data_IF_271640247587
#
_entry.id   IF_271640247587
#
_cell.length_a   1.000
_cell.length_b   1.000
_cell.length_c   1.000
_cell.angle_alpha   90.00
_cell.angle_beta   90.00
_cell.angle_gamma   90.00
#
_symmetry.space_group_name_H-M   'P 1'
#
loop_
_entity.id
_entity.type
_entity.pdbx_description
1 polymer ?
#
# COMPACT_ATOMS: atom_id res chain seq x y z
N UNK A 1 -32.40 -13.31 18.31
CA UNK A 1 -31.06 -12.92 19.09
C UNK A 1 -30.29 -13.86 20.37
N UNK A 2 -31.24 -13.64 21.31
CA UNK A 2 -30.70 -14.13 22.63
C UNK A 2 -30.68 -15.51 22.30
N UNK A 3 -31.74 -16.21 21.72
CA UNK A 3 -31.19 -17.53 21.68
C UNK A 3 -29.96 -18.11 20.47
N UNK A 4 -29.70 -17.08 19.28
CA UNK A 4 -28.81 -17.34 19.10
C UNK A 4 -27.18 -17.82 19.50
N UNK A 5 -27.31 -16.39 21.00
CA UNK A 5 -26.23 -16.49 21.42
C UNK A 5 -26.20 -17.47 22.71
N UNK A 6 -27.26 -17.97 23.16
CA UNK A 6 -27.32 -19.09 23.90
C UNK A 6 -26.89 -20.37 23.07
N UNK A 7 -27.13 -20.33 22.23
CA UNK A 7 -26.78 -21.67 21.45
C UNK A 7 -25.06 -21.68 21.15
N UNK A 8 -24.70 -20.24 20.35
CA UNK A 8 -23.37 -20.32 20.27
C UNK A 8 -22.54 -20.67 21.54
N UNK A 9 -22.90 -19.96 22.69
CA UNK A 9 -22.08 -20.29 24.02
C UNK A 9 -21.90 -21.55 24.45
N UNK A 10 -23.18 -22.54 24.57
CA UNK A 10 -23.30 -24.08 24.07
C UNK A 10 -22.04 -24.84 23.55
N UNK A 11 -21.88 -24.54 22.15
CA UNK A 11 -21.01 -24.95 21.52
C UNK A 11 -19.70 -23.99 21.67
N UNK A 12 -19.82 -23.77 22.09
CA UNK A 12 -18.60 -22.84 22.63
C UNK A 12 -18.23 -23.65 23.92
N UNK A 13 -18.64 -23.67 24.60
CA UNK A 13 -18.39 -24.42 26.04
C UNK A 13 -18.21 -26.11 25.70
N UNK A 14 -19.13 -26.95 24.81
CA UNK A 14 -18.81 -27.93 24.17
C UNK A 14 -17.56 -28.17 23.47
N UNK A 15 -17.08 -27.28 22.31
CA UNK A 15 -15.52 -27.29 22.20
C UNK A 15 -14.77 -27.04 23.05
N UNK A 16 -14.51 -26.18 24.08
CA UNK A 16 -13.38 -25.63 25.39
C UNK A 16 -13.60 -27.38 26.30
N UNK A 17 -14.57 -27.89 26.19
CA UNK A 17 -14.83 -29.34 27.25
C UNK A 17 -13.54 -30.32 25.90
N UNK A 18 -13.65 -30.32 24.55
CA UNK A 18 -13.23 -31.07 23.50
C UNK A 18 -12.28 -30.86 23.29
N UNK A 19 -11.12 -29.82 23.50
CA UNK A 19 -9.92 -29.55 23.54
C UNK A 19 -9.02 -30.73 24.74
N UNK A 20 -7.39 -31.11 24.07
CA UNK A 20 -6.83 -31.48 24.87
C UNK A 20 -6.28 -30.84 26.22
N UNK A 21 -6.01 -31.68 27.35
CA UNK A 21 -5.39 -30.81 28.24
C UNK A 21 -4.23 -30.37 28.06
N UNK A 22 -4.25 -28.83 28.68
CA UNK A 22 -2.58 -28.36 28.47
C UNK A 22 -1.49 -28.40 28.65
N UNK A 23 -1.70 -29.67 29.55
CA UNK A 23 -0.67 -30.54 30.50
C UNK A 23 -0.09 -31.39 29.53
N UNK A 24 -0.79 -31.64 27.95
CA UNK A 24 -0.12 -33.04 27.54
C UNK A 24 0.86 -32.40 26.00
N UNK A 25 1.12 -30.75 26.39
CA UNK A 25 1.65 -30.21 25.38
C UNK A 25 3.21 -30.54 25.74
N UNK A 26 4.13 -31.11 24.50
CA UNK A 26 5.60 -31.47 24.29
C UNK A 26 6.22 -30.10 24.89
N UNK A 27 5.64 -28.82 25.15
CA UNK A 27 6.82 -27.97 24.84
C UNK A 27 5.90 -26.67 26.14
N UNK A 28 6.92 -25.93 26.91
CA UNK A 28 6.49 -24.93 27.77
C UNK A 28 6.07 -24.07 26.71
N UNK A 29 6.52 -23.41 25.49
CA UNK A 29 6.14 -22.67 25.20
C UNK A 29 4.63 -22.62 24.45
N UNK A 30 4.19 -24.23 23.87
CA UNK A 30 3.45 -24.30 23.58
C UNK A 30 1.99 -24.22 24.26
N UNK A 31 2.41 -24.71 25.55
CA UNK A 31 1.66 -24.73 26.82
C UNK A 31 0.80 -23.93 27.31
N UNK A 32 2.11 -22.68 26.83
CA UNK A 32 1.11 -20.97 27.72
C UNK A 32 0.65 -20.19 26.85
N UNK A 33 1.02 -21.39 25.23
CA UNK A 33 0.05 -20.42 24.02
C UNK A 33 -1.38 -21.42 24.37
N UNK A 34 -1.44 -22.25 24.45
CA UNK A 34 -2.72 -23.20 24.59
C UNK A 34 -3.76 -22.75 25.83
N UNK A 35 -3.09 -22.43 27.15
CA UNK A 35 -3.75 -21.98 28.30
C UNK A 35 -4.35 -20.47 28.42
N UNK A 36 -3.48 -19.63 27.81
CA UNK A 36 -4.08 -18.07 26.70
C UNK A 36 -4.87 -18.03 26.13
N UNK A 37 -5.05 -18.82 25.08
CA UNK A 37 -6.24 -19.55 24.07
C UNK A 37 -7.68 -19.72 25.11
N UNK A 38 -7.35 -20.88 25.74
CA UNK A 38 -8.56 -21.21 27.21
C UNK A 38 -8.89 -20.14 27.51
N UNK A 39 -7.75 -19.62 28.54
CA UNK A 39 -8.58 -18.36 29.23
C UNK A 39 -9.24 -16.65 28.29
N UNK A 40 -8.97 -16.84 26.54
CA UNK A 40 -9.74 -15.97 25.86
C UNK A 40 -11.00 -16.11 25.44
N UNK A 41 -11.06 -17.87 25.44
CA UNK A 41 -12.45 -18.56 25.30
C UNK A 41 -13.29 -18.67 26.22
N UNK A 42 -12.91 -18.66 27.30
CA UNK A 42 -13.90 -18.76 28.74
C UNK A 42 -14.03 -16.90 28.64
N UNK A 43 -13.44 -16.24 28.36
CA UNK A 43 -13.57 -15.20 28.85
C UNK A 43 -14.58 -14.51 27.69
N UNK A 44 -14.60 -14.87 26.17
CA UNK A 44 -15.44 -14.91 25.67
C UNK A 44 -16.86 -15.28 25.72
N UNK A 45 -16.84 -16.88 26.65
CA UNK A 45 -18.20 -17.61 26.73
C UNK A 45 -19.11 -16.76 28.02
N UNK A 46 -18.37 -16.43 29.22
CA UNK A 46 -18.48 -16.11 30.21
C UNK A 46 -19.54 -14.63 29.68
N UNK A 47 -18.86 -13.43 28.62
CA UNK A 47 -19.11 -12.85 27.85
C UNK A 47 -20.91 -12.40 27.26
N UNK A 48 -20.33 -13.69 27.05
CA UNK A 48 -22.02 -14.08 25.86
C UNK A 48 -23.48 -14.79 26.84
N UNK A 49 -22.58 -15.21 28.26
CA UNK A 49 -24.29 -15.57 29.07
C UNK A 49 -24.15 -14.29 29.77
N UNK A 50 -23.18 -13.54 30.11
CA UNK A 50 -23.56 -12.23 30.95
C UNK A 50 -24.58 -11.50 30.15
N UNK A 51 -24.65 -11.28 28.90
CA UNK A 51 -25.46 -10.28 28.00
C UNK A 51 -24.76 -8.76 28.08
N UNK A 52 -23.45 -9.04 28.58
CA UNK A 52 -22.33 -7.79 28.36
C UNK A 52 -22.91 -6.73 27.49
N UNK A 53 -23.60 -5.31 27.27
CA UNK A 53 -24.17 -4.82 26.16
C UNK A 53 -22.94 -4.46 24.99
N UNK A 54 -21.82 -4.69 25.42
CA UNK A 54 -20.57 -3.79 24.45
C UNK A 54 -20.16 -5.13 23.88
N UNK A 55 -20.71 -6.31 24.12
CA UNK A 55 -20.24 -7.98 23.20
C UNK A 55 -21.39 -7.89 21.76
N UNK A 56 -22.33 -7.24 22.68
CA UNK A 56 -23.30 -7.26 21.50
C UNK A 56 -23.08 -6.20 20.30
N UNK A 57 -22.85 -4.85 20.41
CA UNK A 57 -22.12 -3.68 20.05
C UNK A 57 -20.77 -4.15 19.36
N UNK A 58 -19.87 -4.95 19.71
CA UNK A 58 -19.38 -5.58 18.74
C UNK A 58 -19.54 -6.86 17.53
N UNK A 59 -20.46 -6.96 17.84
CA UNK A 59 -21.17 -8.05 16.79
C UNK A 59 -22.49 -6.64 15.64
N UNK A 60 -22.50 -6.00 16.36
CA UNK A 60 -23.19 -5.05 15.56
C UNK A 60 -22.08 -4.05 14.69
N UNK A 61 -20.96 -4.17 14.99
CA UNK A 61 -20.03 -3.62 14.27
C UNK A 61 -19.74 -1.68 14.49
N UNK A 62 -20.25 -2.14 15.74
CA UNK A 62 -20.38 -0.26 16.32
C UNK A 62 -19.21 -0.34 17.40
N UNK A 63 -18.76 -1.20 18.43
CA UNK A 63 -17.94 -1.07 19.05
C UNK A 63 -16.22 -0.79 18.62
N UNK A 64 -15.71 -0.27 19.10
CA UNK A 64 -14.19 -0.08 19.19
C UNK A 64 -13.12 -1.24 19.13
N UNK A 65 -12.38 -2.45 18.22
CA UNK A 65 -11.72 -3.62 18.63
C UNK A 65 -10.51 -2.85 20.17
N UNK A 66 -10.60 -3.89 20.56
CA UNK A 66 -9.50 -3.90 21.99
C UNK A 66 -8.23 -3.58 20.76
N UNK A 67 -7.47 -2.23 21.59
CA UNK A 67 -6.34 -1.84 21.20
C UNK A 67 -5.12 -3.32 20.85
N UNK A 68 -4.64 -3.83 19.85
CA UNK A 68 -3.60 -5.16 20.36
C UNK A 68 -2.00 -3.96 20.91
N UNK A 69 -2.26 -3.60 22.37
CA UNK A 69 -1.65 -3.09 23.03
C UNK A 69 -0.04 -4.17 23.21
N UNK A 70 0.39 -4.84 22.06
CA UNK A 70 2.10 -5.42 22.82
C UNK A 70 2.07 -5.75 21.35
N UNK A 71 2.96 -5.14 20.53
CA UNK A 71 4.33 -5.59 19.77
C UNK A 71 4.93 -4.68 19.82
N UNK A 72 5.87 -3.89 20.63
CA UNK A 72 7.23 -3.15 20.74
C UNK A 72 7.71 -4.19 20.55
N UNK A 73 8.56 -4.42 19.04
CA UNK A 73 9.82 -4.85 18.43
C UNK A 73 11.06 -4.09 19.04
N UNK A 74 11.26 -4.85 19.82
CA UNK A 74 12.91 -4.59 20.84
C UNK A 74 13.77 -4.13 19.94
N UNK A 75 13.80 -3.09 19.48
CA UNK A 75 15.07 -2.59 18.82
C UNK A 75 16.31 -2.77 19.70
N UNK A 76 17.20 -3.90 19.18
CA UNK A 76 18.45 -4.35 19.91
C UNK A 76 19.35 -2.70 19.69
N UNK A 77 19.59 -2.15 20.61
CA UNK A 77 20.07 -0.69 20.84
C UNK A 77 21.54 -1.33 21.48
N UNK A 78 22.16 -2.05 20.00
CA UNK A 78 24.26 -1.50 20.38
C UNK A 78 23.96 -0.58 20.35
N UNK A 79 24.76 -0.17 21.98
CA UNK A 79 25.24 1.01 21.83
C UNK A 79 26.62 1.25 21.44
N UNK A 80 26.80 1.90 20.44
CA UNK A 80 28.17 2.71 20.05
C UNK A 80 28.42 3.80 20.79
N UNK A 81 29.19 4.21 22.06
CA UNK A 81 29.35 5.76 22.34
C UNK A 81 30.34 6.42 21.69
N UNK A 82 30.10 7.27 21.34
CA UNK A 82 31.03 8.22 20.59
C UNK A 82 30.35 9.90 21.32
N UNK A 83 31.26 10.66 21.26
CA UNK A 83 30.87 11.87 22.27
C UNK A 83 30.94 12.95 21.55
N UNK A 84 29.39 13.66 22.11
CA UNK A 84 28.57 14.74 22.13
C UNK A 84 29.90 16.15 21.12
N UNK A 85 28.91 16.63 20.53
CA UNK A 85 29.07 18.16 19.22
C UNK A 85 28.27 18.59 19.70
N UNK A 86 27.74 19.46 21.08
CA UNK A 86 26.69 20.10 20.79
C UNK A 86 26.17 21.34 19.37
N UNK A 87 25.45 21.50 19.31
CA UNK A 87 24.63 22.74 18.32
C UNK A 87 23.21 22.68 19.20
N UNK A 88 23.04 23.87 19.49
CA UNK A 88 21.74 24.10 20.03
C UNK A 88 20.88 24.50 18.71
N UNK A 89 19.43 24.33 18.50
CA UNK A 89 18.35 24.72 17.93
C UNK A 89 17.88 26.19 18.54
N UNK A 90 18.07 27.49 17.57
CA UNK A 90 16.94 27.95 17.53
C UNK A 90 15.77 28.08 18.06
N UNK A 91 15.26 28.43 19.25
CA UNK A 91 13.72 28.92 19.40
C UNK A 91 13.05 30.10 18.26
N UNK A 92 11.98 29.50 17.79
CA UNK A 92 11.12 30.16 17.43
C UNK A 92 10.19 30.71 17.89
N UNK A 93 9.96 31.52 19.01
CA UNK A 93 8.75 32.27 19.26
C UNK A 93 7.86 32.46 18.82
N UNK A 94 6.55 32.06 18.83
CA UNK A 94 5.21 32.67 18.42
C UNK A 94 4.79 33.71 19.39
N UNK A 95 4.08 34.91 19.10
CA UNK A 95 3.67 35.52 19.61
C UNK A 95 2.64 35.48 20.27
N UNK A 96 2.40 36.16 21.48
CA UNK A 96 1.36 35.67 22.71
C UNK A 96 -0.29 36.90 21.67
N UNK A 97 -1.07 36.22 22.03
CA UNK A 97 -1.99 37.30 21.56
C UNK A 97 -2.82 37.17 22.91
N UNK A 98 -2.98 38.16 23.48
CA UNK A 98 -4.10 38.45 24.95
C UNK A 98 -5.28 38.46 24.40
N UNK A 99 -6.07 37.60 25.10
CA UNK A 99 -7.81 37.54 24.63
C UNK A 99 -8.03 37.36 26.46
N UNK A 100 -8.18 38.38 26.63
CA UNK A 100 -9.70 38.21 27.93
C UNK A 100 -10.92 37.96 27.94
N UNK A 101 -11.36 37.02 27.98
CA UNK A 101 -13.02 36.15 28.09
C UNK A 101 -13.44 35.75 29.22
N UNK A 102 -13.93 36.18 30.21
CA UNK A 102 -15.07 35.70 30.99
C UNK A 102 -14.80 33.84 31.17
N UNK A 103 -14.66 33.64 32.61
CA UNK A 103 -14.21 32.35 33.33
C UNK A 103 -15.76 32.18 33.43
N UNK A 104 -16.53 31.13 32.60
CA UNK A 104 -17.44 30.31 33.20
C UNK A 104 -17.23 29.28 33.94
N UNK A 105 -17.35 29.18 35.28
CA UNK A 105 -16.64 28.26 36.24
C UNK A 105 -17.87 27.28 36.18
N UNK A 106 -17.78 26.45 34.88
CA UNK A 106 -18.24 25.30 34.77
C UNK A 106 -17.30 24.04 35.46
N UNK A 107 -17.67 23.38 36.70
CA UNK A 107 -16.80 21.99 37.24
C UNK A 107 -16.82 21.07 36.52
N UNK A 108 -16.07 21.23 35.12
CA UNK A 108 -15.75 20.65 33.72
C UNK A 108 -14.24 19.21 34.61
N UNK A 109 -14.84 17.69 34.74
CA UNK A 109 -13.36 16.93 35.08
C UNK A 109 -12.61 17.36 33.77
N UNK A 110 -11.53 17.31 34.30
CA UNK A 110 -10.05 17.80 34.24
C UNK A 110 -9.92 16.72 32.77
N UNK A 111 -10.26 16.34 31.67
CA UNK A 111 -9.94 15.79 30.95
C UNK A 111 -7.97 15.68 30.46
N UNK A 112 -7.58 14.44 30.79
CA UNK A 112 -6.33 14.32 30.99
C UNK A 112 -5.88 14.14 29.45
N UNK A 113 -4.53 14.22 29.09
CA UNK A 113 -3.59 14.56 28.43
C UNK A 113 -3.78 13.00 27.45
N UNK A 114 -4.39 12.12 28.31
CA UNK A 114 -4.69 10.64 27.46
C UNK A 114 -5.72 10.64 26.62
N UNK A 115 -6.79 11.10 27.47
CA UNK A 115 -8.36 11.11 26.84
C UNK A 115 -8.04 11.95 25.54
N UNK A 116 -7.61 13.44 25.77
CA UNK A 116 -7.75 14.01 24.87
C UNK A 116 -6.53 13.57 23.11
N UNK A 117 -5.74 12.79 23.58
CA UNK A 117 -4.92 11.72 22.39
C UNK A 117 -5.67 10.97 22.05
N UNK A 118 -6.98 10.08 22.45
CA UNK A 118 -7.61 9.12 21.89
C UNK A 118 -8.74 9.71 21.56
N UNK A 119 -9.19 10.84 21.80
CA UNK A 119 -10.13 11.52 21.00
C UNK A 119 -10.11 12.45 19.34
N UNK A 120 -8.53 12.77 19.68
CA UNK A 120 -8.13 12.65 18.43
C UNK A 120 -7.85 11.68 17.42
N UNK A 121 -7.37 10.62 18.10
CA UNK A 121 -7.05 9.53 16.95
C UNK A 121 -8.81 8.83 16.94
N UNK A 122 -9.93 8.92 17.73
CA UNK A 122 -10.95 8.02 17.13
C UNK A 122 -11.76 9.06 15.96
N UNK A 123 -11.47 10.60 16.14
CA UNK A 123 -12.24 11.66 15.38
C UNK A 123 -10.70 11.73 13.94
N UNK A 124 -10.07 11.32 14.10
CA UNK A 124 -9.24 11.42 12.34
C UNK A 124 -9.26 9.59 12.23
N UNK A 125 -9.80 9.03 12.58
CA UNK A 125 -10.35 7.76 12.32
C UNK A 125 -11.77 7.75 11.51
N UNK A 126 -12.81 8.24 12.40
CA UNK A 126 -14.13 8.94 12.01
C UNK A 126 -13.74 9.47 10.58
N UNK A 127 -13.21 10.61 10.77
CA UNK A 127 -13.16 11.22 8.99
C UNK A 127 -12.61 10.34 8.10
N UNK A 128 -11.84 9.01 7.90
CA UNK A 128 -11.20 8.44 7.12
C UNK A 128 -12.42 7.82 6.91
N UNK A 129 -13.12 7.12 7.58
CA UNK A 129 -14.42 5.94 7.53
C UNK A 129 -15.33 6.93 6.73
N UNK A 130 -15.97 8.53 6.59
CA UNK A 130 -15.97 9.20 6.48
C UNK A 130 -16.30 9.38 5.08
N UNK A 131 -15.09 9.68 4.48
CA UNK A 131 -14.15 9.50 3.26
C UNK A 131 -14.46 8.59 2.26
N UNK A 132 -13.96 6.99 3.07
CA UNK A 132 -14.77 6.05 2.49
C UNK A 132 -15.75 5.95 1.94
N UNK A 133 -17.00 5.87 3.51
CA UNK A 133 -18.08 5.69 2.88
C UNK A 133 -18.61 6.90 1.12
N UNK A 134 -17.62 8.03 1.49
CA UNK A 134 -18.40 9.00 0.11
C UNK A 134 -17.96 8.17 -1.18
N UNK A 135 -16.64 7.34 -1.27
CA UNK A 135 -16.11 7.23 -2.08
C UNK A 135 -17.12 5.70 -2.75
N UNK A 136 -17.31 5.10 -2.13
CA UNK A 136 -18.20 3.88 -2.16
C UNK A 136 -19.75 4.24 -3.05
N UNK A 137 -20.18 5.66 -2.38
CA UNK A 137 -21.11 6.17 -2.52
C UNK A 137 -21.38 6.00 -3.99
N UNK A 138 -20.02 6.56 -4.75
CA UNK A 138 -20.03 6.83 -6.09
C UNK A 138 -19.77 5.71 -6.97
N UNK A 139 -19.99 4.27 -6.20
CA UNK A 139 -20.31 3.06 -7.37
C UNK A 139 -21.67 2.61 -7.93
N UNK A 140 -22.96 3.30 -7.56
CA UNK A 140 -23.70 4.08 -8.15
C UNK A 140 -24.08 4.93 -9.54
N UNK A 141 -22.81 5.34 -9.79
CA UNK A 141 -22.50 6.11 -10.99
C UNK A 141 -22.00 5.09 -12.52
N UNK A 142 -22.04 4.37 -12.04
CA UNK A 142 -21.57 3.31 -13.43
C UNK A 142 -20.79 3.38 -13.54
N UNK A 143 -19.95 2.97 -14.83
CA UNK A 143 -18.65 2.75 -14.88
C UNK A 143 -18.00 4.32 -15.52
N UNK A 144 -16.66 4.36 -15.17
CA UNK A 144 -15.89 5.78 -15.74
C UNK A 144 -16.16 5.76 -17.42
N UNK A 145 -16.65 7.08 -17.98
CA UNK A 145 -16.71 7.22 -19.40
C UNK A 145 -15.19 7.21 -19.83
N UNK A 146 -14.76 7.09 -21.29
CA UNK A 146 -13.20 7.23 -21.91
C UNK A 146 -12.86 8.50 -22.02
N UNK A 147 -13.74 9.59 -22.31
CA UNK A 147 -13.70 11.13 -22.19
C UNK A 147 -12.98 11.41 -21.08
N UNK A 148 -13.52 10.52 -19.82
CA UNK A 148 -13.01 11.38 -18.45
C UNK A 148 -11.53 11.24 -17.91
N UNK A 149 -11.81 9.71 -18.55
CA UNK A 149 -10.09 8.75 -18.58
C UNK A 149 -9.21 9.43 -19.26
N UNK A 150 -9.34 9.71 -20.42
CA UNK A 150 -8.71 10.44 -21.49
C UNK A 150 -8.35 11.57 -21.31
N UNK A 151 -8.79 12.61 -20.52
CA UNK A 151 -8.89 13.45 -19.63
C UNK A 151 -8.04 13.88 -18.96
N UNK A 152 -8.07 12.76 -17.86
CA UNK A 152 -6.92 12.65 -17.02
C UNK A 152 -5.71 12.12 -17.45
N UNK A 153 -5.85 11.24 -18.39
CA UNK A 153 -4.42 10.99 -19.14
C UNK A 153 -3.91 12.26 -19.79
N UNK A 154 -4.55 12.88 -20.07
CA UNK A 154 -4.07 14.07 -20.45
C UNK A 154 -3.50 15.60 -19.68
N UNK A 155 -4.45 15.51 -19.05
CA UNK A 155 -4.15 16.40 -18.16
C UNK A 155 -3.48 16.34 -16.77
N UNK A 156 -2.12 17.04 -16.43
CA UNK A 156 -1.73 16.97 -15.06
C UNK A 156 -2.74 18.00 -14.56
N UNK A 157 -4.11 17.00 -13.92
CA UNK A 157 -4.85 17.64 -12.72
C UNK A 157 -4.40 18.20 -11.52
N UNK A 158 -4.61 19.46 -11.60
CA UNK A 158 -3.71 20.29 -10.35
C UNK A 158 -5.03 20.58 -9.23
N UNK A 159 -5.21 18.76 -8.94
CA UNK A 159 -6.11 19.17 -7.44
C UNK A 159 -5.32 19.02 -6.78
N UNK A 160 -6.20 18.87 -5.25
CA UNK A 160 -5.79 19.06 -4.05
C UNK A 160 -5.37 17.53 -3.68
N UNK A 161 -4.35 16.70 -3.23
CA UNK A 161 -3.82 15.53 -2.99
C UNK A 161 -5.12 14.56 -2.76
N UNK A 162 -5.98 15.13 -1.47
CA UNK A 162 -6.99 14.53 -0.87
C UNK A 162 -8.09 14.15 -2.36
N UNK A 163 -8.23 15.39 -3.14
CA UNK A 163 -9.44 15.12 -4.05
C UNK A 163 -9.38 14.41 -5.35
N UNK A 164 -7.92 14.02 -5.23
CA UNK A 164 -7.42 13.16 -6.42
C UNK A 164 -7.30 12.13 -6.02
N UNK A 165 -6.70 11.41 -4.79
CA UNK A 165 -6.81 10.00 -4.47
C UNK A 165 -8.55 9.68 -4.26
N UNK A 166 -9.67 10.69 -3.54
CA UNK A 166 -10.97 10.53 -3.51
C UNK A 166 -11.57 10.14 -5.13
N UNK A 167 -11.48 10.93 -6.14
CA UNK A 167 -11.62 10.61 -7.88
C UNK A 167 -10.93 8.95 -8.15
N UNK A 168 -9.31 8.92 -7.85
CA UNK A 168 -8.70 7.82 -8.44
C UNK A 168 -9.36 6.72 -7.51
N UNK A 169 -9.29 6.62 -6.63
CA UNK A 169 -9.95 5.30 -5.58
C UNK A 169 -11.81 4.74 -5.98
N UNK A 170 -12.41 5.82 -5.86
CA UNK A 170 -14.05 6.18 -7.20
C UNK A 170 -14.14 5.50 -8.24
N UNK A 171 -13.08 5.84 -9.05
CA UNK A 171 -12.48 5.25 -10.59
C UNK A 171 -12.47 3.80 -10.44
N UNK A 172 -12.01 3.01 -9.40
CA UNK A 172 -10.86 1.98 -9.36
C UNK A 172 -12.45 0.63 -8.95
N UNK A 173 -13.27 1.57 -8.17
CA UNK A 173 -14.21 0.73 -7.82
C UNK A 173 -15.64 1.33 -8.77
N UNK A 174 -15.42 1.65 -9.53
CA UNK A 174 -16.45 1.60 -11.07
C UNK A 174 -16.27 1.20 -12.07
N UNK A 175 -15.02 1.11 -12.10
CA UNK A 175 -14.42 0.60 -13.07
C UNK A 175 -14.19 1.23 -14.29
N UNK A 176 -13.58 1.56 -15.47
CA UNK A 176 -13.78 2.03 -16.86
C UNK A 176 -14.60 1.63 -17.99
N UNK A 177 -15.25 2.15 -18.54
CA UNK A 177 -16.22 2.22 -19.61
C UNK A 177 -15.29 2.12 -20.70
N UNK A 178 -15.49 0.34 -21.67
CA UNK A 178 -15.12 -0.18 -22.68
C UNK A 178 -15.80 0.49 -24.06
N UNK A 179 -15.38 1.80 -24.85
CA UNK A 179 -16.15 2.28 -25.80
C UNK A 179 -15.11 0.99 -27.28
N UNK A 180 -15.75 0.23 -27.68
CA UNK A 180 -15.17 -0.58 -28.60
C UNK A 180 -14.63 0.41 -29.49
N UNK A 181 -15.03 1.74 -29.95
CA UNK A 181 -14.13 2.26 -30.75
C UNK A 181 -13.56 3.59 -30.73
N UNK A 182 -13.30 4.31 -29.42
CA UNK A 182 -13.37 5.81 -29.20
C UNK A 182 -11.76 5.75 -28.32
N UNK A 183 -10.45 4.55 -28.25
CA UNK A 183 -9.89 5.28 -27.80
C UNK A 183 -9.02 5.92 -28.61
N UNK A 184 -8.64 4.82 -29.93
CA UNK A 184 -7.72 5.52 -30.84
C UNK A 184 -7.87 7.14 -31.12
N UNK A 185 -9.41 7.16 -31.69
CA UNK A 185 -9.55 8.93 -31.87
C UNK A 185 -9.67 9.44 -30.82
N UNK A 186 -9.86 9.35 -29.59
CA UNK A 186 -9.62 10.29 -28.35
C UNK A 186 -7.79 9.98 -28.34
N UNK A 187 -7.65 9.17 -28.31
CA UNK A 187 -5.70 9.68 -28.06
C UNK A 187 -4.48 9.40 -28.79
N UNK A 188 -5.28 9.60 -29.94
CA UNK A 188 -4.69 9.62 -31.03
C UNK A 188 -3.46 10.96 -31.28
N UNK A 189 -4.27 12.22 -30.81
CA UNK A 189 -3.62 13.16 -30.54
C UNK A 189 -2.20 13.38 -29.24
N UNK A 190 -1.99 11.89 -28.39
CA UNK A 190 -0.99 11.69 -27.88
C UNK A 190 0.01 10.49 -28.21
N UNK A 191 -0.89 10.12 -29.48
CA UNK A 191 0.69 8.97 -29.69
C UNK A 191 1.53 10.03 -30.47
N UNK A 192 2.52 9.97 -29.57
CA UNK A 192 3.77 10.36 -29.77
C UNK A 192 4.86 9.58 -30.97
N UNK A 193 5.68 9.54 -32.13
CA UNK A 193 5.94 8.60 -32.40
C UNK A 193 6.71 7.90 -31.36
N UNK A 194 6.95 6.39 -31.30
CA UNK A 194 7.35 5.87 -30.66
C UNK A 194 8.69 5.64 -30.22
N UNK A 195 8.86 6.39 -28.90
CA UNK A 195 10.40 6.92 -28.66
C UNK A 195 10.99 5.21 -28.83
N UNK A 196 12.04 5.17 -29.46
CA UNK A 196 12.65 4.04 -29.76
C UNK A 196 12.89 2.71 -28.11
N UNK A 197 13.12 4.30 -26.98
CA UNK A 197 12.76 3.84 -25.55
C UNK A 197 12.16 2.76 -24.71
N UNK A 198 11.00 2.41 -25.61
CA UNK A 198 9.35 1.89 -24.76
C UNK A 198 10.16 0.28 -25.51
N UNK A 199 10.27 -0.37 -26.66
CA UNK A 199 10.73 -1.28 -26.98
C UNK A 199 11.86 -1.70 -26.42
N UNK A 200 13.47 -1.10 -25.96
CA UNK A 200 14.48 -1.17 -25.54
C UNK A 200 14.21 -1.35 -24.20
N UNK A 201 13.37 -0.31 -23.06
CA UNK A 201 12.36 -0.57 -22.04
C UNK A 201 12.01 -2.43 -21.59
N UNK A 202 10.99 -2.26 -22.81
CA UNK A 202 10.15 -3.70 -23.11
C UNK A 202 11.08 -5.00 -22.90
N UNK A 203 12.38 -4.97 -23.54
CA UNK A 203 13.43 -5.85 -24.25
C UNK A 203 13.80 -6.31 -22.85
N UNK A 204 14.22 -5.31 -22.18
CA UNK A 204 15.24 -5.30 -20.67
C UNK A 204 14.46 -5.65 -19.85
N UNK A 205 13.19 -5.88 -19.44
CA UNK A 205 12.47 -6.47 -18.69
C UNK A 205 12.42 -7.10 -18.96
N UNK A 206 11.54 -7.92 -20.15
CA UNK A 206 11.30 -9.68 -20.48
C UNK A 206 12.74 -10.23 -20.21
N UNK A 207 14.27 -10.07 -20.44
CA UNK A 207 15.53 -10.03 -19.78
C UNK A 207 15.43 -10.77 -18.56
N UNK A 208 15.04 -9.12 -17.93
CA UNK A 208 15.13 -9.63 -16.07
C UNK A 208 13.57 -10.37 -15.52
N UNK A 209 12.60 -10.84 -16.37
CA UNK A 209 12.00 -11.57 -16.52
C UNK A 209 12.57 -13.18 -16.38
N UNK A 210 13.67 -13.42 -17.01
CA UNK A 210 14.29 -15.01 -17.43
C UNK A 210 15.61 -15.23 -16.39
N UNK A 211 16.28 -13.64 -15.92
CA UNK A 211 17.31 -14.04 -14.71
C UNK A 211 16.74 -13.00 -13.75
N UNK A 212 15.68 -13.46 -12.61
CA UNK A 212 15.82 -12.35 -11.70
C UNK A 212 16.33 -11.99 -10.94
N UNK A 213 16.61 -10.60 -11.05
CA UNK A 213 17.63 -9.94 -10.08
C UNK A 213 17.06 -8.33 -9.54
N UNK A 214 16.73 -8.28 -8.96
CA UNK A 214 16.09 -7.52 -8.16
C UNK A 214 16.96 -5.96 -8.05
N UNK A 215 18.17 -5.78 -7.98
CA UNK A 215 18.91 -5.24 -8.21
C UNK A 215 19.53 -4.30 -9.41
N UNK A 216 19.46 -5.48 -10.33
CA UNK A 216 18.73 -4.74 -11.96
C UNK A 216 18.29 -4.17 -12.01
N UNK A 217 16.81 -4.79 -11.83
CA UNK A 217 15.63 -4.62 -12.32
C UNK A 217 15.30 -2.75 -11.11
N UNK A 218 16.25 -2.70 -10.26
CA UNK A 218 15.91 -1.63 -9.75
C UNK A 218 16.62 -0.93 -10.36
N UNK A 219 17.85 -1.11 -11.01
CA UNK A 219 18.58 0.13 -11.73
C UNK A 219 17.79 0.17 -12.64
N UNK A 220 17.07 -0.96 -13.69
CA UNK A 220 16.16 -0.47 -14.88
C UNK A 220 15.55 0.93 -14.65
N UNK A 221 14.36 0.21 -13.37
CA UNK A 221 13.41 1.65 -12.90
C UNK A 221 14.17 2.78 -12.88
N UNK A 222 15.67 2.96 -12.40
CA UNK A 222 16.02 4.17 -11.79
C UNK A 222 16.47 4.94 -13.41
N UNK A 223 17.07 3.96 -14.15
CA UNK A 223 17.30 4.61 -15.18
C UNK A 223 16.10 5.52 -16.20
N UNK A 224 15.41 4.84 -16.45
CA UNK A 224 13.84 5.15 -17.52
C UNK A 224 13.02 6.41 -16.55
N UNK A 225 12.81 6.63 -15.28
CA UNK A 225 12.62 7.93 -14.83
C UNK A 225 13.83 8.72 -14.98
N UNK A 226 15.06 8.91 -15.11
CA UNK A 226 15.62 9.78 -15.73
C UNK A 226 15.65 10.43 -16.92
N UNK A 227 15.46 9.59 -18.17
CA UNK A 227 15.15 9.74 -19.23
C UNK A 227 13.39 10.46 -19.43
N UNK A 228 13.63 11.94 -19.73
CA UNK A 228 12.62 12.80 -19.99
C UNK A 228 11.12 12.89 -19.27
N UNK A 229 11.02 14.02 -19.12
CA UNK A 229 9.87 14.91 -18.34
C UNK A 229 9.07 14.47 -19.49
N UNK A 230 8.80 13.88 -20.64
CA UNK A 230 7.90 13.65 -21.95
C UNK A 230 7.10 12.34 -22.20
N UNK A 231 7.31 11.70 -20.45
CA UNK A 231 6.59 10.25 -20.39
C UNK A 231 5.36 10.30 -21.19
N UNK A 232 5.51 9.22 -22.32
CA UNK A 232 4.28 8.88 -22.71
C UNK A 232 3.65 7.96 -21.53
N UNK A 233 2.19 7.76 -21.36
CA UNK A 233 1.49 7.23 -20.76
C UNK A 233 1.34 5.67 -20.97
N UNK A 234 2.17 4.98 -21.86
CA UNK A 234 2.39 3.67 -22.01
C UNK A 234 4.02 3.21 -21.51
N UNK A 235 4.94 4.32 -21.17
CA UNK A 235 6.13 4.09 -20.37
C UNK A 235 5.43 4.18 -18.92
N UNK A 236 4.89 5.00 -18.47
CA UNK A 236 4.38 4.84 -17.24
C UNK A 236 3.66 3.65 -16.91
N UNK A 237 2.74 3.09 -17.71
CA UNK A 237 1.99 2.00 -17.75
C UNK A 237 3.49 0.54 -17.12
N UNK A 238 4.20 0.71 -18.27
CA UNK A 238 5.43 -0.59 -18.31
C UNK A 238 5.81 -0.17 -17.03
N UNK A 239 6.28 0.98 -16.75
CA UNK A 239 7.08 1.39 -15.16
C UNK A 239 6.23 0.69 -13.97
N UNK A 240 4.97 0.59 -14.17
CA UNK A 240 3.77 0.06 -12.68
C UNK A 240 4.11 -0.92 -12.75
N UNK A 241 4.08 -1.64 -14.01
CA UNK A 241 4.51 -3.19 -14.15
C UNK A 241 5.30 -3.46 -13.73
N UNK A 242 6.83 -3.24 -14.15
CA UNK A 242 8.13 -3.41 -13.62
C UNK A 242 8.16 -2.64 -11.95
N UNK A 243 7.36 -2.16 -11.70
CA UNK A 243 7.34 -1.72 -9.94
C UNK A 243 6.50 -2.81 -9.27
N UNK A 244 5.14 -2.89 -9.69
CA UNK A 244 4.98 -4.32 -8.79
C UNK A 244 5.82 -5.67 -9.08
N UNK A 245 6.33 -5.81 -10.06
CA UNK A 245 6.99 -7.25 -10.27
C UNK A 245 8.18 -7.04 -9.29
N UNK A 246 8.82 -5.76 -8.88
CA UNK A 246 9.97 -5.54 -8.00
C UNK A 246 9.12 -5.09 -6.53
N UNK A 247 8.05 -4.33 -6.05
CA UNK A 247 7.55 -4.63 -5.02
C UNK A 247 7.06 -6.53 -4.85
N UNK A 248 6.69 -6.96 -5.79
CA UNK A 248 6.43 -8.81 -5.21
C UNK A 248 7.42 -9.56 -5.15
N UNK A 249 8.66 -9.01 -5.87
CA UNK A 249 9.74 -10.13 -5.31
C UNK A 249 10.94 -9.51 -3.89
N UNK A 250 10.13 -7.96 -3.90
CA UNK A 250 11.17 -7.36 -2.43
C UNK A 250 9.98 -7.57 -1.33
N UNK A 251 8.67 -8.05 -1.23
CA UNK A 251 7.93 -9.06 -0.14
C UNK A 251 8.16 -10.45 0.17
N UNK A 252 8.37 -10.74 -1.44
CA UNK A 252 8.69 -12.26 -1.20
C UNK A 252 9.74 -12.68 -0.20
N UNK A 253 10.91 -11.83 -0.08
CA UNK A 253 11.76 -11.86 0.95
C UNK A 253 11.54 -11.73 2.66
N UNK A 254 11.06 -12.60 3.23
CA UNK A 254 10.60 -12.54 4.76
C UNK A 254 11.24 -13.32 5.65
N UNK A 255 11.02 -13.66 6.50
CA UNK A 255 11.84 -14.86 7.60
C UNK A 255 13.57 -14.73 7.77
N UNK A 256 14.15 -15.36 8.10
CA UNK A 256 15.65 -15.45 8.42
C UNK A 256 16.45 -15.25 7.14
N UNK A 257 17.38 -14.02 7.92
CA UNK A 257 17.71 -13.53 6.47
C UNK A 257 17.53 -12.49 5.50
N UNK A 258 16.17 -12.16 5.84
CA UNK A 258 15.35 -10.89 5.37
C UNK A 258 15.93 -10.13 5.45
N UNK A 259 16.35 -9.63 6.75
CA UNK A 259 17.19 -8.56 7.21
C UNK A 259 18.74 -8.36 6.49
N UNK A 260 19.59 -9.02 6.38
CA UNK A 260 20.55 -9.32 5.77
C UNK A 260 21.15 -8.73 4.43
N UNK A 261 19.55 -9.72 3.51
CA UNK A 261 19.45 -9.28 2.02
C UNK A 261 19.40 -7.80 1.90
N UNK A 262 18.33 -7.75 2.63
CA UNK A 262 17.57 -6.00 2.50
C UNK A 262 19.17 -5.10 3.18
N UNK A 263 19.91 -5.80 3.71
CA UNK A 263 20.86 -4.67 4.04
C UNK A 263 22.24 -4.58 2.57
N UNK A 264 21.98 -6.11 2.26
CA UNK A 264 23.10 -6.26 1.09
C UNK A 264 22.65 -5.46 0.03
N UNK A 265 21.84 -5.64 -0.48
CA UNK A 265 20.98 -5.04 -1.19
C UNK A 265 21.02 -3.16 -1.65
N UNK A 266 20.37 -2.49 -0.28
CA UNK A 266 20.91 -1.50 -0.24
C UNK A 266 22.28 -1.13 -0.14
N UNK A 267 23.35 -1.66 0.29
CA UNK A 267 24.94 -1.84 0.21
C UNK A 267 25.18 -1.56 -1.02
N UNK A 268 24.61 -2.37 -1.78
CA UNK A 268 25.17 -3.14 -3.26
C UNK A 268 24.42 -1.70 -3.58
N UNK A 269 23.44 -1.57 -3.89
CA UNK A 269 22.94 -0.37 -4.49
C UNK A 269 24.08 1.04 -4.50
N UNK A 270 23.79 1.55 -3.67
CA UNK A 270 24.74 2.49 -2.74
C UNK A 270 25.94 2.20 -3.71
N UNK A 271 26.90 1.48 -3.58
CA UNK A 271 28.13 1.29 -4.21
C UNK A 271 28.35 1.34 -5.48
N UNK A 272 27.16 0.88 -6.52
CA UNK A 272 26.76 0.88 -7.86
C UNK A 272 26.30 2.51 -7.94
N UNK A 273 25.45 3.08 -7.65
CA UNK A 273 25.46 4.78 -7.75
C UNK A 273 26.50 5.42 -7.57
N UNK A 274 27.53 5.38 -6.95
CA UNK A 274 29.11 5.59 -6.16
C UNK A 274 29.86 5.18 -6.90
N UNK A 275 29.54 4.83 -8.29
CA UNK A 275 30.57 3.52 -8.77
C UNK A 275 31.85 4.05 -8.98
N UNK A 276 32.00 5.55 -8.68
CA UNK A 276 33.42 6.34 -9.29
C UNK A 276 34.15 6.28 -7.95
N UNK A 277 33.64 6.15 -6.95
CA UNK A 277 34.23 6.17 -5.57
C UNK A 277 34.73 4.16 -5.36
N UNK A 278 33.96 3.66 -5.87
CA UNK A 278 34.26 1.87 -5.62
C UNK A 278 34.99 1.19 -6.35
N UNK A 279 34.47 1.32 -7.65
CA UNK A 279 35.32 0.49 -9.10
C UNK A 279 36.28 0.01 -8.43
N UNK A 280 37.51 0.85 -8.19
CA UNK A 280 39.23 0.78 -7.95
C UNK A 280 39.24 -0.17 -6.68
N UNK A 281 38.35 -0.25 -5.35
CA UNK A 281 38.46 -0.42 -4.27
C UNK A 281 38.39 -1.74 -4.03
N UNK A 282 39.92 -2.71 -2.92
CA UNK A 282 39.20 -4.31 -2.75
C UNK A 282 38.26 -4.43 -1.63
N UNK A 283 37.58 -5.56 -1.12
CA UNK A 283 36.18 -5.83 -0.45
C UNK A 283 36.60 -5.00 0.85
N UNK A 284 38.06 -4.89 0.66
CA UNK A 284 38.76 -4.69 2.65
C UNK A 284 38.22 -2.85 2.58
N UNK A 285 38.27 -2.61 1.16
CA UNK A 285 38.87 -0.92 1.42
C UNK A 285 37.65 -0.49 0.86
N UNK A 286 35.80 -0.64 0.39
CA UNK A 286 34.85 -1.10 0.24
C UNK A 286 34.07 -0.67 1.47
N UNK A 287 34.64 -1.64 2.29
CA UNK A 287 34.28 -2.26 3.72
C UNK A 287 34.73 -0.67 4.69
N UNK A 288 35.69 -0.13 4.64
CA UNK A 288 35.79 0.93 5.32
C UNK A 288 35.77 2.17 4.44
N UNK A 289 35.40 2.24 3.50
CA UNK A 289 34.90 3.63 2.73
C UNK A 289 33.03 3.76 2.93
N UNK A 290 32.45 2.64 3.14
CA UNK A 290 31.37 2.51 3.45
C UNK A 290 31.12 3.21 4.68
N UNK A 291 32.21 2.77 5.96
CA UNK A 291 32.35 3.52 7.52
C UNK A 291 32.99 4.91 7.24
N UNK A 292 33.25 5.68 6.77
CA UNK A 292 33.46 6.96 6.21
C UNK A 292 32.48 7.07 5.74
N UNK A 293 31.45 6.92 4.32
CA UNK A 293 30.32 7.23 3.62
C UNK A 293 29.12 6.86 5.06
N UNK A 294 29.11 6.63 6.15
CA UNK A 294 27.84 6.24 6.93
C UNK A 294 27.11 7.56 6.69
N UNK A 295 27.08 8.36 7.11
CA UNK A 295 26.17 9.58 7.37
C UNK A 295 25.25 9.51 5.74
N UNK A 296 26.20 9.58 4.46
CA UNK A 296 25.94 9.65 3.14
C UNK A 296 24.81 8.52 2.79
N UNK A 297 25.36 7.64 3.55
CA UNK A 297 24.38 5.90 3.09
C UNK A 297 23.07 5.77 3.98
N UNK A 298 23.14 6.63 5.21
CA UNK A 298 22.04 6.59 5.81
C UNK A 298 20.95 7.60 5.45
N UNK A 299 21.25 8.79 4.59
CA UNK A 299 20.44 9.60 4.15
C UNK A 299 19.98 8.57 2.73
N UNK A 300 20.57 8.24 2.06
CA UNK A 300 20.68 7.40 0.88
C UNK A 300 19.26 6.03 1.23
N UNK A 301 19.68 5.29 2.57
CA UNK A 301 18.89 4.74 2.73
C UNK A 301 17.61 4.65 2.93
N UNK A 302 17.17 5.85 4.09
CA UNK A 302 15.77 6.50 4.35
C UNK A 302 15.21 7.07 2.91
N UNK A 303 15.76 7.58 1.67
CA UNK A 303 14.86 7.99 0.64
C UNK A 303 14.88 6.61 -0.05
N UNK A 304 15.73 5.65 0.29
CA UNK A 304 14.66 4.11 -0.54
C UNK A 304 14.21 3.59 -0.10
N UNK A 305 13.65 3.71 1.83
CA UNK A 305 13.16 3.34 2.44
C UNK A 305 11.56 3.84 1.98
N UNK A 306 11.72 5.48 1.76
CA UNK A 306 10.17 6.24 0.95
C UNK A 306 9.54 5.53 -0.23
N UNK A 307 11.04 5.28 -1.25
CA UNK A 307 10.65 4.53 -2.38
C UNK A 307 10.23 3.41 -2.35
N UNK A 308 10.36 2.60 -1.87
CA UNK A 308 10.28 1.25 -1.71
C UNK A 308 9.03 1.29 -1.23
N UNK A 309 8.36 1.83 0.14
CA UNK A 309 7.14 1.59 0.95
C UNK A 309 6.47 2.67 -0.39
N UNK A 310 6.49 3.70 -1.52
CA UNK A 310 5.40 3.78 -2.59
C UNK A 310 5.34 2.58 -3.12
N UNK A 311 5.83 1.68 -3.92
CA UNK A 311 6.33 0.86 -4.34
C UNK A 311 5.57 -0.59 -3.89
N UNK A 312 5.64 -0.68 -2.49
CA UNK A 312 4.69 -1.64 -1.62
C UNK A 312 3.58 -1.44 -1.93
N UNK A 313 2.79 -0.04 -1.55
CA UNK A 313 1.58 0.70 -2.04
C UNK A 313 0.74 0.54 -3.31
N UNK A 314 1.89 0.66 -3.96
CA UNK A 314 1.31 0.33 -5.59
C UNK A 314 0.75 -1.40 -6.12
N UNK A 315 1.96 -1.88 -5.38
CA UNK A 315 1.82 -3.79 -4.91
C UNK A 315 0.31 -3.78 -4.46
N UNK A 316 0.40 -3.51 -3.25
CA UNK A 316 -1.14 -3.56 -2.46
C UNK A 316 -2.41 -3.21 -3.38
N UNK A 317 -2.56 -1.81 -3.90
CA UNK A 317 -3.56 -1.24 -4.92
C UNK A 317 -3.99 -2.29 -5.86
N UNK A 318 -2.91 -2.66 -6.85
CA UNK A 318 -3.00 -3.69 -7.89
C UNK A 318 -3.67 -4.86 -7.14
N UNK A 319 -3.17 -5.41 -5.71
CA UNK A 319 -3.84 -6.50 -5.45
C UNK A 319 -4.98 -6.61 -4.83
N UNK A 320 -5.81 -5.20 -4.87
CA UNK A 320 -7.16 -5.15 -4.37
C UNK A 320 -7.83 -4.74 -5.19
N UNK A 321 -7.78 -3.89 -6.08
CA UNK A 321 -8.70 -3.15 -7.29
C UNK A 321 -8.11 -3.34 -8.63
N UNK A 322 -6.73 -4.38 -9.04
CA UNK A 322 -6.77 -5.08 -10.16
C UNK A 322 -5.95 -3.96 -11.42
N UNK A 323 -6.25 -4.17 -12.81
CA UNK A 323 -5.94 -3.44 -14.00
C UNK A 323 -6.28 -2.04 -13.49
N UNK A 324 -7.21 -1.86 -12.98
CA UNK A 324 -7.61 -0.37 -12.90
C UNK A 324 -6.64 0.59 -12.39
N UNK A 325 -6.15 -0.09 -11.43
CA UNK A 325 -4.23 0.72 -11.06
C UNK A 325 -3.43 0.62 -11.82
N UNK A 326 -3.38 0.03 -13.18
CA UNK A 326 -2.71 -0.08 -14.24
C UNK A 326 -2.50 1.11 -15.26
N UNK A 327 -4.29 1.40 -15.12
CA UNK A 327 -5.11 2.32 -15.98
C UNK A 327 -5.10 3.97 -15.28
N UNK A 328 -5.01 4.01 -13.84
CA UNK A 328 -5.39 5.23 -13.50
C UNK A 328 -3.76 6.03 -13.32
N UNK A 329 -3.73 6.86 -13.99
CA UNK A 329 -2.17 8.00 -13.92
C UNK A 329 -2.01 8.14 -12.09
N UNK A 330 -3.03 8.58 -11.59
CA UNK A 330 -2.67 8.45 -10.00
C UNK A 330 -1.61 7.70 -9.45
N UNK A 331 -1.97 6.25 -10.12
CA UNK A 331 -1.28 5.39 -9.10
C UNK A 331 0.03 5.24 -9.80
N UNK A 332 1.12 6.12 -9.62
CA UNK A 332 2.37 6.25 -9.96
C UNK A 332 3.13 6.42 -8.32
N UNK A 333 4.39 5.92 -8.40
CA UNK A 333 5.38 5.81 -7.54
C UNK A 333 5.76 7.34 -6.93
N UNK A 334 5.33 7.92 -7.71
CA UNK A 334 5.42 9.66 -7.64
C UNK A 334 4.52 10.10 -6.55
N UNK A 335 2.91 10.22 -7.20
CA UNK A 335 1.99 10.19 -6.26
C UNK A 335 1.92 9.76 -5.16
N UNK A 336 1.91 8.68 -5.16
CA UNK A 336 1.84 7.52 -3.63
C UNK A 336 3.02 7.66 -3.02
N UNK A 337 4.42 8.54 -3.15
CA UNK A 337 5.20 8.74 -2.03
C UNK A 337 5.19 10.27 -1.82
N UNK A 338 5.19 11.40 -3.07
CA UNK A 338 5.22 12.58 -2.61
C UNK A 338 4.29 13.58 -2.52
N UNK A 339 2.86 13.14 -3.34
CA UNK A 339 1.78 13.87 -3.35
C UNK A 339 0.42 13.35 -3.05
N UNK A 340 0.68 12.21 -1.40
CA UNK A 340 -0.49 11.85 -0.91
C UNK A 340 -0.95 12.78 0.27
N UNK A 341 -2.17 12.41 0.31
CA UNK A 341 -2.42 12.95 1.41
C UNK A 341 -1.86 11.54 2.83
N UNK A 342 -1.72 12.33 3.89
CA UNK A 342 -1.56 11.76 5.56
C UNK A 342 -1.78 10.70 5.30
N UNK A 343 -3.42 10.30 5.60
CA UNK A 343 -4.12 9.58 5.71
C UNK A 343 -4.49 8.23 4.35
N UNK A 344 -3.87 8.39 3.77
CA UNK A 344 -4.10 7.45 2.82
C UNK A 344 -4.02 6.57 2.63
N UNK A 345 -2.79 5.97 3.76
CA UNK A 345 -3.03 4.30 3.94
C UNK A 345 -4.24 3.56 4.65
N UNK A 346 -4.65 4.77 5.85
CA UNK A 346 -5.64 3.80 6.62
C UNK A 346 -7.07 4.18 5.58
N UNK A 347 -7.06 4.66 4.62
CA UNK A 347 -8.41 5.29 3.84
C UNK A 347 -8.14 3.77 2.17
N UNK A 348 -7.37 3.51 2.29
CA UNK A 348 -7.35 2.28 1.68
C UNK A 348 -6.95 1.22 1.94
N UNK A 349 -6.54 0.68 3.61
CA UNK A 349 -7.04 0.03 4.53
C UNK A 349 -8.56 -0.58 4.82
N UNK A 350 -9.20 0.98 4.80
CA UNK A 350 -10.32 0.98 5.11
C UNK A 350 -11.32 0.51 3.61
N UNK A 351 -10.82 1.04 2.61
CA UNK A 351 -11.50 0.34 1.36
C UNK A 351 -11.54 -1.14 0.91
N UNK A 352 -10.15 -1.39 1.53
CA UNK A 352 -10.13 -3.18 1.26
C UNK A 352 -10.86 -3.45 1.94
N UNK A 353 -10.95 -3.16 3.46
CA UNK A 353 -11.72 -4.20 4.39
C UNK A 353 -13.53 -3.82 4.44
N UNK A 354 -13.83 -2.81 4.13
CA UNK A 354 -14.95 -2.27 3.60
C UNK A 354 -15.56 -3.42 2.83
N UNK A 355 -14.92 -3.80 1.32
CA UNK A 355 -15.09 -4.99 0.44
C UNK A 355 -15.82 -6.05 0.96
N UNK A 356 -17.12 -6.34 0.66
CA UNK A 356 -18.04 -7.09 0.68
C UNK A 356 -17.71 -8.64 0.72
N UNK A 357 -16.80 -9.32 1.58
CA UNK A 357 -15.51 -10.38 1.54
C UNK A 357 -16.60 -12.26 0.60
N UNK A 358 -16.03 -11.94 -0.30
CA UNK A 358 -16.70 -13.77 -1.44
C UNK A 358 -17.52 -14.40 -1.12
N UNK A 359 -18.34 -13.95 -0.44
CA UNK A 359 -19.51 -14.68 -0.34
C UNK A 359 -20.96 -14.21 -0.58
N UNK A 360 -20.48 -12.91 -1.18
CA UNK A 360 -22.02 -12.96 -1.89
C UNK A 360 -21.63 -12.79 -3.16
N UNK A 361 -22.88 -12.02 -3.98
CA UNK A 361 -23.05 -12.02 -5.22
C UNK A 361 -22.70 -10.81 -5.97
N UNK A 362 -22.04 -9.83 -4.94
CA UNK A 362 -20.96 -9.20 -5.62
C UNK A 362 -19.71 -9.58 -6.12
N UNK A 363 -19.12 -10.92 -5.78
CA UNK A 363 -18.23 -11.49 -6.65
C UNK A 363 -18.35 -11.15 -8.25
N UNK A 364 -19.23 -11.60 -8.91
CA UNK A 364 -19.41 -11.70 -10.43
C UNK A 364 -19.04 -10.26 -11.00
N UNK A 365 -19.56 -8.68 -9.73
CA UNK A 365 -19.36 -7.45 -10.34
C UNK A 365 -18.01 -7.37 -10.54
N UNK A 366 -17.26 -7.98 -9.70
CA UNK A 366 -16.04 -7.69 -9.33
C UNK A 366 -15.01 -8.21 -10.63
N UNK A 367 -15.24 -9.09 -10.95
CA UNK A 367 -14.37 -10.08 -11.92
C UNK A 367 -15.00 -9.39 -13.21
N UNK A 368 -16.19 -8.98 -13.14
CA UNK A 368 -16.52 -8.13 -14.57
C UNK A 368 -15.92 -6.95 -14.68
N UNK A 369 -15.77 -5.89 -13.69
CA UNK A 369 -14.83 -4.92 -13.71
C UNK A 369 -13.48 -5.05 -14.00
N UNK A 370 -13.12 -6.17 -13.48
CA UNK A 370 -11.50 -6.59 -14.26
C UNK A 370 -11.43 -6.80 -15.44
N UNK A 371 -12.35 -7.47 -15.87
CA UNK A 371 -12.07 -8.37 -17.20
C UNK A 371 -12.59 -6.56 -18.20
N UNK A 372 -13.32 -6.18 -17.78
CA UNK A 372 -13.93 -4.51 -18.57
C UNK A 372 -12.36 -3.72 -18.52
N UNK A 373 -11.55 -3.86 -17.46
CA UNK A 373 -10.65 -2.89 -16.91
C UNK A 373 -9.33 -3.58 -17.78
N UNK A 374 -9.28 -4.59 -18.21
CA UNK A 374 -8.27 -5.49 -19.06
C UNK A 374 -8.93 -5.22 -20.12
N UNK A 375 -9.76 -5.14 -20.61
CA UNK A 375 -10.21 -5.04 -21.81
C UNK A 375 -9.74 -3.44 -22.57
N UNK A 376 -10.11 -2.21 -21.62
CA UNK A 376 -9.60 -1.54 -21.48
C UNK A 376 -7.63 -0.98 -22.15
N UNK A 377 -6.99 -1.65 -20.80
CA UNK A 377 -6.06 -1.20 -21.05
C UNK A 377 -4.74 -1.97 -22.68
N UNK A 378 -5.63 -3.17 -22.99
CA UNK A 378 -5.09 -3.59 -24.38
C UNK A 378 -5.77 -2.36 -25.25
N UNK A 379 -7.35 -2.04 -25.06
CA UNK A 379 -7.52 -0.88 -25.85
C UNK A 379 -6.74 0.76 -26.00
N UNK A 380 -6.39 1.25 -24.62
CA UNK A 380 -5.39 2.01 -24.59
C UNK A 380 -3.60 1.89 -25.07
N UNK A 381 -3.08 0.67 -24.58
CA UNK A 381 -1.98 0.72 -25.17
C UNK A 381 -1.90 0.34 -26.99
N UNK A 382 -2.91 -0.39 -27.53
CA UNK A 382 -2.65 -0.34 -29.00
C UNK A 382 -3.51 0.89 -29.63
N UNK A 383 -4.02 1.39 -29.25
CA UNK A 383 -3.99 3.19 -29.60
C UNK A 383 -3.01 4.36 -29.32
N UNK A 384 -2.58 3.71 -28.22
CA UNK A 384 -0.97 4.59 -28.06
C UNK A 384 0.53 3.74 -28.38
N UNK A 385 0.45 2.72 -29.31
CA UNK A 385 1.42 2.22 -29.77
C UNK A 385 1.57 2.69 -31.32
N UNK A 386 2.94 2.98 -31.79
CA UNK A 386 3.43 3.38 -33.24
C UNK A 386 3.03 2.81 -33.96
N UNK A 387 3.09 1.31 -34.20
CA UNK A 387 2.29 -0.07 -34.90
C UNK A 387 2.15 -1.22 -34.50
N UNK A 388 1.42 -1.86 -35.54
CA UNK A 388 1.29 -3.13 -35.06
C UNK A 388 2.70 -3.95 -33.92
N UNK A 389 3.57 -3.82 -34.77
CA UNK A 389 4.67 -4.83 -33.59
C UNK A 389 4.84 -4.46 -32.49
N UNK A 390 4.92 -3.21 -32.32
CA UNK A 390 4.99 -2.70 -30.96
C UNK A 390 3.92 -2.70 -30.11
N UNK A 391 2.64 -3.02 -30.71
CA UNK A 391 1.34 -2.99 -29.91
C UNK A 391 1.17 -4.59 -29.44
N UNK A 392 1.80 -5.66 -30.45
CA UNK A 392 1.94 -6.81 -30.12
C UNK A 392 2.89 -7.31 -29.22
N UNK A 393 3.99 -6.78 -29.10
CA UNK A 393 4.72 -6.66 -27.78
C UNK A 393 4.99 -6.25 -26.62
N UNK A 394 3.87 -5.46 -26.88
CA UNK A 394 2.94 -5.03 -25.68
C UNK A 394 2.02 -5.67 -24.61
N UNK A 395 1.26 -6.40 -25.90
CA UNK A 395 0.42 -6.81 -25.57
C UNK A 395 0.99 -8.32 -25.27
N UNK A 396 1.54 -8.82 -25.53
CA UNK A 396 2.45 -10.16 -24.83
C UNK A 396 3.01 -9.58 -23.62
N UNK A 397 3.99 -8.65 -23.79
CA UNK A 397 4.34 -7.84 -21.65
C UNK A 397 2.82 -8.18 -21.05
N UNK A 398 1.96 -7.62 -21.33
CA UNK A 398 0.58 -7.52 -20.45
C UNK A 398 0.55 -8.57 -20.01
N UNK A 399 0.13 -9.85 -21.21
CA UNK A 399 -0.37 -10.80 -20.74
C UNK A 399 0.74 -12.22 -19.91
N UNK A 400 1.54 -11.70 -20.11
CA UNK A 400 2.96 -12.59 -19.41
C UNK A 400 2.94 -11.89 -17.89
N UNK A 401 2.75 -9.99 -17.86
CA UNK A 401 2.55 -10.03 -16.67
C UNK A 401 1.29 -10.40 -15.88
N UNK A 402 0.05 -10.69 -16.04
CA UNK A 402 -1.13 -10.96 -15.50
C UNK A 402 -0.92 -12.54 -15.26
N UNK A 403 -0.17 -13.19 -16.00
CA UNK A 403 0.07 -14.61 -15.80
C UNK A 403 0.55 -14.53 -14.81
N UNK A 404 2.05 -13.88 -14.28
CA UNK A 404 2.70 -14.73 -13.16
C UNK A 404 2.39 -13.28 -12.28
N UNK A 405 1.98 -12.28 -12.04
CA UNK A 405 1.68 -10.97 -11.34
C UNK A 405 -0.08 -11.38 -11.06
N UNK A 406 -0.47 -12.06 -10.84
CA UNK A 406 -1.96 -12.13 -11.08
C UNK A 406 -2.88 -11.19 -9.80
N UNK A 407 -3.42 -10.09 -10.22
CA UNK A 407 -4.06 -9.76 -9.31
C UNK A 407 -4.90 -10.29 -8.49
N UNK A 408 -4.62 -10.20 -7.45
CA UNK A 408 -5.59 -10.91 -6.18
C UNK A 408 -6.61 -9.98 -5.62
N UNK A 409 -7.49 -9.97 -6.60
CA UNK A 409 -8.54 -9.50 -6.67
C UNK A 409 -9.30 -10.15 -5.80
N UNK A 410 -9.53 -10.13 -4.30
CA UNK A 410 -10.30 -10.66 -3.69
C UNK A 410 -11.23 -10.11 -3.58
N UNK A 411 -12.37 -11.55 -4.45
CA UNK A 411 -14.01 -11.00 -5.16
C UNK A 411 -14.42 -9.76 -3.81
N UNK A 412 -14.65 -8.54 -3.74
CA UNK A 412 -14.98 -7.95 -2.79
C UNK A 412 -15.79 -8.51 -2.10
#
# INVERSE_FOLDING_TARGET
MEQTLTKLSGRLSEYVESLPDPSEADSPRTKNAWQRLLEILVGVSERIVDGHPDFLELFRGNAPLPSDDDDTESESQHEDKTPATSSQPVQDQDPEEDGAGEQSEGEGEVETASQRKERRKAAAHGAVIKRAQKIIGVMAHGPVPARDLAAEIAEETKLVAESMEDQALGWLIRGFKNPASTWTVTLTRWRRDAAADTISFLKTSHELDLDADLLKRDIHLSHSQAATRTDTYLLDLIQKMETIKFASEWTAHTGPGAGKFKSDFNTALFQREHGAIFTHLSDREKKAKMEELSVDFQLFKKSREELITSRNRLLLAYQNFGTGVLIHPFFSTKNLGQKRAKKFKSLLDVLINLAPKSTTPNRTRFDDIEQRNRDVLYEIATALSSGDEEAEKISTHIDDFFIRYPSKIRPL
#
